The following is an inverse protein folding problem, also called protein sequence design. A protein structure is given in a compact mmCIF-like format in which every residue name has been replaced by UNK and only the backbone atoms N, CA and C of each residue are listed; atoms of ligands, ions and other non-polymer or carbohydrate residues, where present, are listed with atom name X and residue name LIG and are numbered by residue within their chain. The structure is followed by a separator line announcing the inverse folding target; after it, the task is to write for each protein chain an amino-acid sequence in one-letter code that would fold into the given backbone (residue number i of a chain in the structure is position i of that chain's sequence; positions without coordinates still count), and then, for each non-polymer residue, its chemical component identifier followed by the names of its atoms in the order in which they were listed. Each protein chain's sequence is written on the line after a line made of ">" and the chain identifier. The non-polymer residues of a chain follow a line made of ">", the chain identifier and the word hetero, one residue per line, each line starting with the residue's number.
data_IF_548604376893
#
_entry.id   IF_548604376893
#
_cell.length_a   1.000
_cell.length_b   1.000
_cell.length_c   1.000
_cell.angle_alpha   90.00
_cell.angle_beta   90.00
_cell.angle_gamma   90.00
#
_symmetry.space_group_name_H-M   'P 1'
#
loop_
_entity.id
_entity.type
_entity.pdbx_description
1 polymer ?
#
# COMPACT_ATOMS: atom_id res chain seq x y z
N UNK A 1 13.30 -15.19 -16.94
CA UNK A 1 12.69 -13.36 -16.53
C UNK A 1 11.43 -14.25 -17.39
N UNK A 2 10.69 -14.21 -16.39
CA UNK A 2 9.00 -14.67 -16.98
C UNK A 2 8.76 -13.08 -17.80
N UNK A 3 7.83 -13.36 -18.95
CA UNK A 3 7.31 -12.42 -19.88
C UNK A 3 6.52 -12.14 -19.48
N UNK A 4 5.48 -11.35 -18.65
CA UNK A 4 4.42 -11.05 -18.90
C UNK A 4 4.04 -10.28 -19.92
N UNK A 5 2.73 -10.40 -20.13
CA UNK A 5 1.59 -9.82 -21.12
C UNK A 5 2.05 -7.98 -20.16
N UNK A 6 2.13 -7.40 -21.68
CA UNK A 6 1.93 -6.27 -21.44
C UNK A 6 0.61 -5.11 -20.52
N UNK A 7 -0.74 -5.72 -20.40
CA UNK A 7 -1.00 -5.15 -19.53
C UNK A 7 -1.23 -5.74 -17.95
N UNK A 8 -0.28 -7.09 -17.87
CA UNK A 8 0.00 -7.54 -16.62
C UNK A 8 1.56 -6.56 -15.99
N UNK A 9 2.12 -6.15 -16.69
CA UNK A 9 3.40 -5.03 -16.69
C UNK A 9 2.93 -3.78 -16.20
N UNK A 10 1.76 -3.18 -16.72
CA UNK A 10 1.23 -1.91 -16.35
C UNK A 10 0.61 -2.43 -15.29
N UNK A 11 0.00 -3.06 -14.55
CA UNK A 11 -1.11 -3.75 -13.67
C UNK A 11 0.35 -3.50 -12.13
N UNK A 12 1.09 -4.16 -12.79
CA UNK A 12 2.24 -4.01 -11.13
C UNK A 12 3.37 -3.10 -11.34
N UNK A 13 2.76 -1.79 -12.43
CA UNK A 13 3.73 -0.50 -12.15
C UNK A 13 2.98 0.31 -11.14
N UNK A 14 1.34 -0.28 -11.80
CA UNK A 14 0.24 0.38 -10.78
C UNK A 14 0.45 0.36 -9.75
N UNK A 15 0.61 -0.94 -9.52
CA UNK A 15 0.55 -1.46 -7.85
C UNK A 15 1.83 -1.11 -7.23
N UNK A 16 3.23 -0.99 -7.96
CA UNK A 16 4.28 -0.06 -7.57
C UNK A 16 3.67 1.45 -7.07
N UNK A 17 3.42 2.10 -8.17
CA UNK A 17 3.23 3.47 -7.85
C UNK A 17 2.35 3.70 -6.59
N UNK A 18 0.83 3.44 -6.83
CA UNK A 18 0.48 3.35 -5.53
C UNK A 18 0.57 2.70 -4.53
N UNK A 19 1.54 1.91 -4.29
CA UNK A 19 2.68 1.40 -3.05
C UNK A 19 3.44 2.39 -2.30
N UNK A 20 4.06 3.31 -3.13
CA UNK A 20 5.02 4.51 -3.07
C UNK A 20 4.29 5.51 -2.43
N UNK A 21 3.00 6.13 -3.41
CA UNK A 21 2.37 7.20 -2.90
C UNK A 21 1.35 7.19 -1.58
N UNK A 22 1.56 5.53 -1.08
CA UNK A 22 1.05 5.47 0.45
C UNK A 22 1.98 5.53 1.34
N UNK A 23 2.94 5.38 1.20
CA UNK A 23 3.80 5.49 1.90
C UNK A 23 4.84 7.24 2.24
N UNK A 24 4.24 7.35 1.26
CA UNK A 24 4.90 9.54 0.86
C UNK A 24 3.45 9.60 1.91
N UNK A 25 2.24 9.77 1.79
CA UNK A 25 1.98 9.68 2.86
C UNK A 25 1.18 9.24 4.53
N UNK A 26 2.16 7.85 4.56
CA UNK A 26 2.24 7.56 5.78
C UNK A 26 3.46 8.50 6.28
N UNK A 27 4.87 9.16 5.68
CA UNK A 27 5.44 9.98 6.23
C UNK A 27 4.86 11.56 6.19
N UNK A 28 4.08 11.90 5.54
CA UNK A 28 3.02 13.28 5.96
C UNK A 28 2.27 13.14 7.23
N UNK A 29 1.64 11.65 7.88
CA UNK A 29 1.40 11.95 8.80
C UNK A 29 2.25 11.75 9.83
N UNK A 30 2.78 10.85 10.05
CA UNK A 30 4.08 11.11 10.81
C UNK A 30 4.22 12.29 11.25
N UNK A 31 4.43 13.13 10.28
CA UNK A 31 4.80 14.74 10.39
C UNK A 31 3.96 15.42 10.73
N UNK A 32 2.75 15.09 10.66
CA UNK A 32 1.56 16.19 11.35
C UNK A 32 1.10 15.13 13.07
N UNK A 33 2.07 14.69 13.66
CA UNK A 33 1.57 13.89 14.79
C UNK A 33 1.68 14.55 15.78
N UNK A 34 1.80 15.84 15.86
CA UNK A 34 1.74 16.81 16.92
C UNK A 34 0.17 17.76 16.99
N UNK A 35 -0.79 17.56 15.80
CA UNK A 35 -2.22 18.09 16.11
C UNK A 35 -2.96 16.99 16.88
N UNK A 36 -3.12 18.12 18.31
CA UNK A 36 -4.18 17.55 18.53
C UNK A 36 -5.72 16.75 18.21
N UNK A 37 -5.94 17.46 17.64
CA UNK A 37 -7.40 16.95 16.66
C UNK A 37 -7.28 15.87 15.94
N UNK A 38 -5.96 15.59 15.33
CA UNK A 38 -5.64 14.28 14.79
C UNK A 38 -4.69 13.54 15.59
N UNK A 39 -4.20 13.10 17.03
CA UNK A 39 -4.02 12.11 17.45
C UNK A 39 -5.00 11.58 17.93
N UNK A 40 -6.22 11.33 18.12
CA UNK A 40 -7.17 10.30 17.96
C UNK A 40 -7.82 8.98 16.52
N UNK A 41 -7.49 10.24 15.53
CA UNK A 41 -7.92 9.04 14.04
C UNK A 41 -6.65 8.82 13.86
N UNK A 42 -5.57 9.12 13.96
CA UNK A 42 -4.48 9.10 13.38
C UNK A 42 -3.55 7.84 13.35
N UNK A 43 -4.05 7.21 14.48
CA UNK A 43 -3.34 5.69 14.84
C UNK A 43 -4.38 4.61 13.96
N UNK A 44 -5.57 4.98 13.90
CA UNK A 44 -6.17 4.18 13.15
C UNK A 44 -5.62 3.79 11.38
N UNK A 45 -5.49 5.43 11.15
CA UNK A 45 -5.54 6.01 9.75
C UNK A 45 -3.94 5.32 8.98
N UNK A 46 -3.37 4.99 10.52
CA UNK A 46 -1.44 4.86 10.21
C UNK A 46 -1.78 3.67 9.73
N UNK A 47 -2.60 2.73 10.68
CA UNK A 47 -2.79 0.93 10.89
C UNK A 47 -3.14 0.81 9.21
N UNK A 48 -4.62 1.27 8.62
CA UNK A 48 -5.08 1.16 7.53
C UNK A 48 -4.01 1.57 6.52
N UNK A 49 -3.39 2.61 5.76
CA UNK A 49 -2.35 2.91 5.36
C UNK A 49 -0.79 1.42 5.41
N UNK A 50 -0.80 1.00 6.41
CA UNK A 50 0.46 0.32 7.10
C UNK A 50 0.16 -1.14 6.28
N UNK A 51 -1.13 -1.46 6.43
CA UNK A 51 -2.03 -2.73 6.08
C UNK A 51 -1.83 -3.03 4.44
N UNK A 52 -2.73 -1.57 3.42
CA UNK A 52 -2.45 -1.42 2.19
C UNK A 52 -0.91 -1.80 1.77
N UNK A 53 -0.31 -1.06 2.15
CA UNK A 53 0.76 -1.40 1.72
C UNK A 53 1.42 -2.42 1.68
N UNK A 54 1.29 -3.22 3.19
CA UNK A 54 2.06 -4.48 3.50
C UNK A 54 1.10 -5.39 2.21
N UNK A 55 -0.31 -5.48 2.08
CA UNK A 55 -0.58 -5.86 0.89
C UNK A 55 -0.21 -5.55 -0.33
N UNK A 56 0.27 -4.57 -0.98
CA UNK A 56 0.65 -4.18 -2.21
C UNK A 56 1.77 -4.62 -2.33
N UNK A 57 2.82 -4.62 -1.48
CA UNK A 57 4.34 -5.36 -1.47
C UNK A 57 4.03 -7.00 -1.37
N UNK A 58 3.23 -7.50 -0.60
CA UNK A 58 2.96 -8.90 -0.94
C UNK A 58 2.57 -9.52 -2.43
N UNK A 59 1.81 -8.14 -2.94
CA UNK A 59 1.28 -9.00 -4.77
C UNK A 59 2.33 -8.56 -5.48
N UNK A 60 3.33 -7.80 -4.91
CA UNK A 60 4.15 -7.25 -5.93
C UNK A 60 5.65 -8.49 -5.85
N UNK A 61 5.78 -8.70 -4.99
CA UNK A 61 6.89 -10.45 -4.40
C UNK A 61 6.19 -11.73 -4.81
N UNK A 62 4.74 -11.68 -5.08
CA UNK A 62 4.20 -12.90 -5.74
C UNK A 62 4.18 -13.19 -4.51
N UNK A 63 3.89 -13.29 -3.11
CA UNK A 63 3.77 -13.89 -1.99
C UNK A 63 1.73 -13.73 -2.00
N UNK A 64 1.12 -13.07 -2.51
CA UNK A 64 -0.33 -12.86 -2.05
C UNK A 64 -1.20 -14.05 -2.52
N UNK A 65 -1.60 -14.50 -1.51
CA UNK A 65 -2.72 -15.65 -2.32
C UNK A 65 -3.75 -15.55 -2.11
N UNK A 66 -4.84 -14.84 -3.47
CA UNK A 66 -6.19 -14.98 -3.81
C UNK A 66 -6.85 -15.79 -3.30
N UNK A 67 -7.41 -15.97 -1.93
CA UNK A 67 -8.55 -16.84 -1.50
C UNK A 67 -9.68 -16.54 -3.39
N UNK A 68 -10.17 -17.74 -3.78
CA UNK A 68 -10.94 -17.77 -4.84
C UNK A 68 -12.35 -17.61 -3.81
N UNK A 69 -13.27 -16.76 -3.80
CA UNK A 69 -14.63 -16.41 -2.96
C UNK A 69 -15.28 -17.93 -3.77
N UNK A 70 -16.14 -19.01 -3.50
CA UNK A 70 -16.40 -19.78 -4.29
C UNK A 70 -18.04 -19.55 -3.51
#
# INVERSE_FOLDING_TARGET
>A
MTNFKPEAKQIVALIGSSAKELRDCFETIEECSDDEELIEVMPDVKNDISNVISTLEKVLSGGYEIEEQE
#
